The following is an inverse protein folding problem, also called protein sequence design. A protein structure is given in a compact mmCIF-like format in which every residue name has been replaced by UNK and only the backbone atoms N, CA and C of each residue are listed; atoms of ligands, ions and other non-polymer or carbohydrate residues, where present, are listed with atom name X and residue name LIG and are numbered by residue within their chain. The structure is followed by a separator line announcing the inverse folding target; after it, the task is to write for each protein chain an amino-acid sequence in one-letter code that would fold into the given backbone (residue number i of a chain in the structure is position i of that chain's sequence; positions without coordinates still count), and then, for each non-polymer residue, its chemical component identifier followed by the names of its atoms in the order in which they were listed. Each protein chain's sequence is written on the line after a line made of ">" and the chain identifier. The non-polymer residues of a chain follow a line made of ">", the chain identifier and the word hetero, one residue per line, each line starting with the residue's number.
data_IF_173173559871
#
_entry.id   IF_173173559871
#
_cell.length_a   1.000
_cell.length_b   1.000
_cell.length_c   1.000
_cell.angle_alpha   90.00
_cell.angle_beta   90.00
_cell.angle_gamma   90.00
#
_symmetry.space_group_name_H-M   'P 1'
#
loop_
_entity.id
_entity.type
_entity.pdbx_description
1 polymer ?
#
# COMPACT_ATOMS: atom_id res chain seq x y z
N UNK A 1 -7.83 -6.45 14.66
CA UNK A 1 -7.04 -5.37 13.53
C UNK A 1 -7.79 -4.31 13.84
N UNK A 2 -6.93 -3.05 13.98
CA UNK A 2 -7.32 -1.61 12.83
C UNK A 2 -7.14 -1.42 11.89
N UNK A 3 -8.07 -0.54 11.14
CA UNK A 3 -7.95 -0.51 9.63
C UNK A 3 -7.95 0.72 8.87
N UNK A 4 -7.25 1.94 8.54
CA UNK A 4 -7.89 2.81 8.19
C UNK A 4 -8.49 2.69 6.75
N UNK A 5 -9.88 3.32 6.75
CA UNK A 5 -10.39 3.52 5.50
C UNK A 5 -9.55 4.19 4.46
N UNK A 6 -9.82 3.75 3.10
CA UNK A 6 -8.76 4.31 1.93
C UNK A 6 -9.65 5.52 1.92
N UNK A 7 -10.84 5.81 1.82
CA UNK A 7 -12.44 6.37 1.31
C UNK A 7 -11.99 7.46 1.99
N UNK A 8 -12.11 7.12 3.52
CA UNK A 8 -12.58 8.09 4.72
C UNK A 8 -11.87 8.47 5.75
N UNK A 9 -10.83 7.28 6.03
CA UNK A 9 -9.52 7.66 6.98
C UNK A 9 -10.03 6.88 8.40
N UNK A 10 -11.36 7.12 8.52
CA UNK A 10 -12.05 6.34 9.51
C UNK A 10 -11.17 5.30 9.59
N UNK A 11 -11.17 4.70 11.22
CA UNK A 11 -10.10 3.55 11.81
C UNK A 11 -11.59 2.46 11.90
N UNK A 12 -11.34 1.38 11.17
CA UNK A 12 -12.32 0.05 11.78
C UNK A 12 -11.37 -0.73 12.12
N UNK A 13 -12.50 -1.44 13.18
CA UNK A 13 -12.18 -2.51 14.10
C UNK A 13 -12.55 -3.49 13.50
N UNK A 14 -11.53 -4.40 12.54
CA UNK A 14 -12.06 -5.57 11.98
C UNK A 14 -11.34 -7.13 12.94
N UNK A 15 -12.08 -8.00 13.21
CA UNK A 15 -11.66 -9.29 13.62
C UNK A 15 -11.31 -10.13 12.60
N UNK A 16 -9.26 -10.42 13.13
CA UNK A 16 -8.48 -11.21 11.97
C UNK A 16 -9.35 -12.14 11.14
N UNK A 17 -10.59 -12.96 12.07
CA UNK A 17 -11.57 -13.69 11.38
C UNK A 17 -12.25 -13.54 9.65
N UNK A 18 -13.03 -11.81 9.73
CA UNK A 18 -13.42 -11.82 9.36
C UNK A 18 -12.49 -10.64 7.86
N UNK A 19 -10.93 -10.82 8.12
CA UNK A 19 -10.31 -10.26 7.13
C UNK A 19 -10.73 -9.92 6.04
N UNK A 20 -11.38 -11.23 5.56
CA UNK A 20 -11.49 -11.70 4.04
C UNK A 20 -12.55 -11.76 3.85
N UNK A 21 -13.43 -11.46 4.47
CA UNK A 21 -15.28 -11.26 4.46
C UNK A 21 -15.21 -10.34 3.28
N UNK A 22 -14.93 -9.68 2.56
CA UNK A 22 -14.71 -8.22 2.03
C UNK A 22 -15.27 -7.43 2.73
N UNK A 23 -15.14 -6.63 4.20
CA UNK A 23 -15.01 -5.78 4.97
C UNK A 23 -15.59 -4.46 4.60
N UNK A 24 -16.51 -3.79 5.05
CA UNK A 24 -16.55 -2.75 4.86
C UNK A 24 -16.29 -1.38 5.92
N UNK A 25 -16.36 -0.17 5.62
CA UNK A 25 -16.12 0.62 6.20
C UNK A 25 -17.39 1.46 7.33
N UNK A 26 -17.71 1.54 8.65
CA UNK A 26 -18.56 1.71 9.57
C UNK A 26 -19.12 2.99 8.79
N UNK A 27 -18.38 3.78 8.75
CA UNK A 27 -18.41 5.87 8.57
C UNK A 27 -19.01 5.81 6.66
N UNK A 28 -18.59 5.00 6.07
CA UNK A 28 -18.92 5.38 4.60
C UNK A 28 -19.45 4.38 3.91
N UNK A 29 -19.49 3.07 4.37
CA UNK A 29 -19.88 1.97 3.84
C UNK A 29 -19.27 1.10 2.51
N UNK A 30 -18.16 1.88 2.03
CA UNK A 30 -17.17 1.41 1.20
C UNK A 30 -16.40 0.34 1.60
N UNK A 31 -15.90 -0.21 0.70
CA UNK A 31 -14.85 -1.14 0.52
C UNK A 31 -13.66 -0.56 1.68
N UNK A 32 -13.19 -1.62 2.82
CA UNK A 32 -12.10 -1.81 3.55
C UNK A 32 -10.82 -1.98 2.73
N UNK A 33 -11.09 -2.97 2.16
CA UNK A 33 -10.11 -3.92 2.38
C UNK A 33 -9.67 -4.46 0.48
N UNK A 34 -9.75 -3.15 -0.22
CA UNK A 34 -9.65 -3.96 -1.86
C UNK A 34 -9.01 -4.66 -2.47
N UNK A 35 -9.22 -5.37 -3.68
CA UNK A 35 -8.05 -5.99 -4.00
C UNK A 35 -7.42 -5.37 -5.09
N UNK A 36 -7.92 -4.19 -5.42
CA UNK A 36 -6.74 -3.13 -6.10
C UNK A 36 -6.07 -2.28 -5.37
N UNK A 37 -4.97 -2.15 -6.01
CA UNK A 37 -4.30 -0.14 -5.52
C UNK A 37 -4.83 0.65 -4.84
N UNK A 38 -4.85 1.51 -3.95
CA UNK A 38 -6.00 2.46 -4.28
C UNK A 38 -4.68 3.86 -3.42
N UNK A 39 -5.41 5.06 -4.43
CA UNK A 39 -4.37 6.03 -4.62
C UNK A 39 -4.14 6.80 -3.00
N UNK A 40 -3.08 7.12 -3.01
CA UNK A 40 -2.96 8.11 -1.52
C UNK A 40 -2.61 9.36 -1.63
N UNK A 41 -2.61 10.12 -1.14
CA UNK A 41 -1.99 11.62 -1.14
C UNK A 41 -1.24 12.30 0.20
N UNK A 42 -0.86 13.53 0.43
CA UNK A 42 -0.82 14.28 1.03
C UNK A 42 -1.25 13.82 2.67
N UNK A 43 -2.87 14.25 2.64
CA UNK A 43 -3.39 14.12 3.54
C UNK A 43 -3.88 12.92 3.67
N UNK A 44 -4.08 11.83 2.91
CA UNK A 44 -4.27 10.60 3.44
C UNK A 44 -3.52 9.61 4.15
N UNK A 45 -1.92 10.38 3.13
CA UNK A 45 -0.63 9.04 3.68
C UNK A 45 -0.56 8.57 4.60
N UNK A 46 -0.32 9.73 5.69
CA UNK A 46 -0.06 9.16 7.48
C UNK A 46 -1.10 8.69 8.25
N UNK A 47 -2.17 9.22 7.64
CA UNK A 47 -3.04 8.45 8.79
C UNK A 47 -3.13 7.31 8.10
N UNK A 48 -3.12 6.60 7.05
CA UNK A 48 -3.65 5.85 6.45
C UNK A 48 -2.44 4.44 6.48
N UNK A 49 -1.09 4.95 6.78
CA UNK A 49 -0.40 4.36 7.38
C UNK A 49 -0.18 4.12 8.58
N UNK A 50 -0.31 4.58 9.78
CA UNK A 50 -0.08 4.86 10.91
C UNK A 50 -1.68 4.03 11.52
N UNK A 51 -2.54 4.05 10.79
CA UNK A 51 -3.80 3.55 11.46
C UNK A 51 -4.04 2.01 10.62
N UNK A 52 -3.37 1.74 9.80
CA UNK A 52 -3.50 0.54 9.84
C UNK A 52 -2.44 -0.70 10.00
N UNK A 53 -2.63 -1.28 10.84
CA UNK A 53 -2.31 -2.35 11.52
C UNK A 53 -1.28 -3.79 10.30
N UNK A 54 -2.69 -3.88 9.42
CA UNK A 54 -2.01 -4.58 8.61
C UNK A 54 -1.23 -4.22 7.92
N UNK A 55 0.18 -5.02 6.98
CA UNK A 55 0.85 -4.56 6.21
C UNK A 55 0.63 -3.48 4.87
N UNK A 56 1.18 -2.20 4.65
CA UNK A 56 1.02 -1.64 3.82
C UNK A 56 2.12 -1.78 2.62
N UNK A 57 1.69 -2.01 1.66
CA UNK A 57 2.93 -1.45 0.32
C UNK A 57 2.73 -0.54 -0.18
N UNK A 58 3.69 0.74 -0.40
CA UNK A 58 3.30 1.65 -1.31
C UNK A 58 4.40 1.79 -2.48
N UNK A 59 3.73 2.01 -3.58
CA UNK A 59 4.39 2.56 -5.07
C UNK A 59 4.08 3.80 -5.05
N UNK A 60 5.33 4.30 -5.08
CA UNK A 60 5.98 6.00 -5.70
C UNK A 60 6.41 5.96 -7.15
N UNK A 61 5.29 6.66 -7.47
CA UNK A 61 5.65 6.77 -8.94
C UNK A 61 4.93 7.62 -9.83
N UNK A 62 5.22 8.42 -11.18
CA UNK A 62 4.74 8.83 -11.77
C UNK A 62 4.12 9.32 -13.38
N UNK A 63 3.63 9.84 -13.72
CA UNK A 63 2.95 9.31 -15.51
C UNK A 63 4.13 9.49 -16.53
N UNK A 64 5.11 10.39 -16.26
CA UNK A 64 5.84 10.59 -17.48
C UNK A 64 7.11 9.15 -17.71
N UNK A 65 7.17 8.38 -16.27
CA UNK A 65 7.81 7.46 -15.78
C UNK A 65 7.98 5.74 -16.62
N UNK A 66 8.31 5.23 -17.57
CA UNK A 66 8.23 4.09 -18.08
C UNK A 66 8.12 3.05 -17.25
N UNK A 67 8.83 2.90 -16.77
CA UNK A 67 9.15 1.80 -15.38
C UNK A 67 8.29 1.65 -14.52
N UNK A 68 7.16 2.76 -14.32
CA UNK A 68 6.08 2.93 -13.06
C UNK A 68 5.06 2.66 -13.92
N UNK A 69 4.69 2.60 -15.43
CA UNK A 69 3.77 2.14 -16.12
C UNK A 69 3.79 0.61 -16.68
N UNK A 70 4.79 0.47 -16.57
CA UNK A 70 5.27 -1.37 -16.29
C UNK A 70 4.91 -2.04 -15.14
N UNK A 71 5.23 -1.41 -14.35
CA UNK A 71 5.10 -1.54 -12.85
C UNK A 71 3.51 -2.16 -12.69
N UNK A 72 2.66 -1.11 -12.76
CA UNK A 72 1.23 -0.98 -12.41
C UNK A 72 0.23 -2.10 -12.77
N UNK A 73 0.31 -2.84 -14.05
CA UNK A 73 -0.25 -4.04 -14.07
C UNK A 73 0.03 -5.20 -12.94
N UNK A 74 1.40 -4.98 -12.55
CA UNK A 74 2.25 -5.93 -11.89
C UNK A 74 2.12 -5.80 -10.50
N UNK A 75 1.81 -5.02 -9.78
CA UNK A 75 1.39 -4.38 -8.51
C UNK A 75 -0.20 -4.71 -8.34
N UNK A 76 -1.14 -4.55 -9.35
CA UNK A 76 -2.31 -4.82 -9.30
C UNK A 76 -2.55 -5.84 -9.26
N UNK A 77 -2.16 -6.54 -10.08
CA UNK A 77 -1.85 -8.17 -10.35
C UNK A 77 -1.32 -8.47 -8.68
N UNK A 78 -0.39 -8.42 -8.39
CA UNK A 78 -0.10 -8.66 -6.73
C UNK A 78 -1.01 -8.55 -5.41
N UNK A 79 -1.64 -7.40 -6.00
CA UNK A 79 -2.57 -7.16 -4.81
C UNK A 79 -3.81 -7.93 -4.79
N UNK A 80 -4.01 -8.38 -5.93
CA UNK A 80 -5.51 -9.36 -6.10
C UNK A 80 -5.18 -10.80 -5.56
N UNK A 81 -3.95 -10.65 -5.32
CA UNK A 81 -2.76 -12.03 -4.79
C UNK A 81 -2.60 -12.40 -3.46
N UNK A 82 -2.58 -11.04 -2.58
CA UNK A 82 -2.44 -10.37 -1.35
C UNK A 82 -3.06 -10.20 -0.42
N UNK A 83 -4.56 -10.52 -0.21
CA UNK A 83 -5.49 -9.89 0.31
C UNK A 83 -5.49 -9.69 1.70
N UNK A 84 -4.24 -10.09 2.35
CA UNK A 84 -3.76 -9.71 4.13
C UNK A 84 -2.51 -8.30 3.68
N UNK A 85 -2.30 -8.05 2.64
CA UNK A 85 -1.41 -6.49 2.51
C UNK A 85 -2.35 -5.64 1.88
N UNK A 86 -2.06 -4.34 2.31
CA UNK A 86 -3.10 -3.38 1.81
C UNK A 86 -2.10 -2.43 0.16
N UNK A 87 -2.43 -2.57 -0.76
CA UNK A 87 -1.76 -1.96 -1.78
C UNK A 87 -2.15 -0.75 -1.80
N UNK A 88 -1.27 0.37 -2.11
CA UNK A 88 -1.15 1.78 -2.11
C UNK A 88 -0.59 2.54 -3.17
N UNK A 89 -0.49 3.12 -3.79
CA UNK A 89 -0.42 4.30 -4.78
C UNK A 89 0.05 5.31 -4.56
N UNK A 90 1.46 6.59 -4.51
CA UNK A 90 1.50 7.93 -4.25
C UNK A 90 2.23 8.26 -5.78
N UNK A 91 1.46 9.15 -6.53
CA UNK A 91 1.43 9.97 -7.35
C UNK A 91 2.91 11.01 -6.56
N UNK A 92 3.72 10.92 -7.09
CA UNK A 92 5.27 12.26 -6.75
C UNK A 92 5.01 12.98 -7.10
N UNK A 93 4.83 13.28 -8.32
CA UNK A 93 4.37 15.11 -9.17
C UNK A 93 3.17 15.52 -8.26
N UNK A 94 2.27 14.67 -8.11
CA UNK A 94 1.25 15.33 -7.17
C UNK A 94 0.85 15.31 -5.68
N UNK A 95 2.06 14.84 -5.09
CA UNK A 95 2.30 14.26 -3.48
C UNK A 95 3.24 14.87 -2.77
N UNK A 96 4.17 16.04 -3.59
CA UNK A 96 4.94 16.10 -3.21
C UNK A 96 6.12 16.41 -1.96
N UNK A 97 5.65 16.31 -0.71
CA UNK A 97 5.54 16.75 0.84
C UNK A 97 5.70 15.36 1.19
N UNK A 98 4.73 14.42 1.06
CA UNK A 98 4.57 13.05 0.89
C UNK A 98 6.11 12.56 0.62
N UNK A 99 6.72 12.63 -1.22
CA UNK A 99 7.31 12.08 -1.27
C UNK A 99 8.79 12.60 -0.72
N UNK A 100 9.29 13.70 -0.66
CA UNK A 100 10.23 14.67 -0.07
C UNK A 100 10.45 13.79 1.51
N UNK A 101 9.69 13.77 2.25
CA UNK A 101 9.10 13.11 3.63
C UNK A 101 9.97 11.62 3.90
N UNK A 102 9.37 10.84 3.00
CA UNK A 102 10.03 9.26 2.71
C UNK A 102 11.12 9.40 2.04
N UNK A 103 11.99 10.90 1.43
CA UNK A 103 13.08 10.74 0.61
C UNK A 103 13.43 9.57 -1.08
N UNK A 104 12.42 9.95 -1.72
CA UNK A 104 11.86 9.38 -2.75
C UNK A 104 13.05 10.02 -4.06
N UNK A 105 13.91 9.12 -4.65
CA UNK A 105 15.12 9.51 -4.97
C UNK A 105 14.76 9.10 -6.60
N UNK A 106 13.98 7.80 -6.78
CA UNK A 106 13.86 7.21 -7.85
C UNK A 106 12.76 6.54 -7.78
N UNK A 107 11.82 6.45 -8.98
CA UNK A 107 11.16 5.96 -8.88
C UNK A 107 10.56 4.58 -10.56
N UNK A 108 10.01 3.41 -10.35
CA UNK A 108 9.22 3.04 -9.20
C UNK A 108 10.04 3.03 -7.78
N UNK A 109 9.83 3.46 -6.53
CA UNK A 109 10.04 2.86 -5.94
C UNK A 109 9.25 2.63 -4.54
N UNK A 110 9.33 1.04 -3.86
CA UNK A 110 8.17 0.33 -3.18
C UNK A 110 8.68 0.45 -1.92
N UNK A 111 8.01 0.92 -0.61
CA UNK A 111 8.05 0.52 0.21
C UNK A 111 7.21 0.20 1.20
N UNK A 112 7.67 -0.86 2.30
CA UNK A 112 6.57 -1.88 2.82
C UNK A 112 6.44 -1.12 4.26
N UNK A 113 5.25 -0.84 4.70
CA UNK A 113 5.07 -0.27 6.33
C UNK A 113 4.34 -1.65 6.94
N UNK A 114 4.75 -1.62 8.10
CA UNK A 114 3.91 -2.66 8.87
C UNK A 114 3.49 -1.51 10.68
N UNK A 115 2.55 -1.52 10.82
CA UNK A 115 2.10 -1.18 12.24
C UNK A 115 2.69 0.58 12.25
N UNK A 116 2.70 1.47 10.68
CA UNK A 116 3.14 3.02 10.46
C UNK A 116 4.98 2.78 10.59
N UNK A 117 5.29 1.96 10.12
CA UNK A 117 6.95 1.76 10.45
C UNK A 117 7.16 1.16 9.37
N UNK A 118 8.09 1.95 8.37
CA UNK A 118 9.28 1.40 7.18
C UNK A 118 9.56 0.37 7.67
N UNK A 119 9.48 -1.15 7.04
CA UNK A 119 10.15 -2.08 7.55
C UNK A 119 11.21 -2.85 6.27
N UNK A 120 10.97 -2.06 4.91
CA UNK A 120 12.00 -2.98 3.80
C UNK A 120 11.50 -1.18 2.54
N UNK A 121 12.13 -1.58 1.67
CA UNK A 121 12.56 -0.28 0.62
C UNK A 121 12.92 -1.48 -0.41
N UNK A 122 12.84 -0.71 -1.71
CA UNK A 122 13.37 -1.52 -2.97
C UNK A 122 12.65 -0.54 -3.90
N UNK A 123 13.84 0.06 -4.85
CA UNK A 123 13.53 0.31 -6.30
C UNK A 123 13.69 -0.11 -7.55
N UNK A 124 13.13 0.48 -8.42
CA UNK A 124 12.88 -0.81 -9.55
C UNK A 124 11.52 -1.23 -9.83
N UNK A 125 11.02 -1.47 -11.15
CA UNK A 125 10.15 -2.12 -11.64
C UNK A 125 10.45 -3.44 -11.32
N UNK A 126 9.26 -4.37 -11.17
CA UNK A 126 8.99 -6.16 -10.71
C UNK A 126 8.30 -6.68 -11.17
N UNK A 127 7.79 -7.62 -11.90
CA UNK A 127 7.11 -8.39 -12.20
C UNK A 127 6.06 -8.99 -10.88
N UNK A 128 4.71 -8.97 -11.06
CA UNK A 128 4.08 -10.05 -10.02
C UNK A 128 4.95 -11.21 -9.24
N UNK A 129 5.65 -11.98 -9.84
CA UNK A 129 6.08 -12.65 -8.96
C UNK A 129 7.05 -12.63 -8.12
N UNK A 130 8.22 -11.68 -8.76
CA UNK A 130 9.44 -10.45 -7.76
C UNK A 130 8.74 -10.11 -6.35
N UNK A 131 7.07 -9.47 -6.93
CA UNK A 131 7.39 -8.43 -5.96
C UNK A 131 6.37 -9.43 -4.56
N UNK A 132 5.60 -11.03 -5.11
CA UNK A 132 5.25 -11.57 -4.30
C UNK A 132 6.20 -12.36 -3.22
N UNK A 133 7.39 -12.33 -3.83
CA UNK A 133 8.69 -13.40 -3.26
C UNK A 133 9.37 -12.45 -2.17
N UNK A 134 9.20 -10.98 -3.07
CA UNK A 134 9.89 -9.89 -1.97
C UNK A 134 9.33 -9.95 -0.98
N UNK A 135 7.83 -9.48 -1.16
CA UNK A 135 6.90 -9.78 0.46
C UNK A 135 6.59 -10.65 1.41
N UNK A 136 7.04 -11.90 0.67
CA UNK A 136 7.49 -13.05 1.31
C UNK A 136 8.68 -12.91 2.14
N UNK A 137 9.43 -12.76 1.72
CA UNK A 137 10.98 -12.74 2.52
C UNK A 137 11.03 -11.39 3.77
N UNK A 138 10.50 -10.19 2.98
CA UNK A 138 10.22 -9.10 3.93
C UNK A 138 9.49 -9.57 5.61
N UNK A 139 8.25 -9.90 5.51
CA UNK A 139 7.71 -10.14 6.20
C UNK A 139 7.56 -11.44 6.93
N UNK A 140 8.22 -12.42 6.82
CA UNK A 140 9.01 -13.81 6.96
C UNK A 140 9.55 -13.50 8.38
N UNK A 141 10.65 -12.07 8.24
CA UNK A 141 11.89 -11.34 9.32
C UNK A 141 10.84 -10.80 10.36
N UNK A 142 9.54 -10.22 10.00
CA UNK A 142 8.85 -9.73 10.90
C UNK A 142 8.01 -11.01 12.51
N UNK A 143 8.21 -11.90 11.93
CA UNK A 143 7.69 -13.36 13.37
C UNK A 143 8.39 -13.11 14.48
#
# INVERSE_FOLDING_TARGET
>A
MHIACPHCLATNRVPESRLQEQPVCGRCGKELMPAAPVDLGDASFQTYISRTELPVLVDFWADWCGPCKMMAPQFAQAAAQQPLIRFAKLDTEAHRATAAAHQIRSIPTLILFLGGREIARLSGALSSAELQRWLQQQLAGQR
#
